data_IF_956381831490
#
_entry.id   IF_956381831490
#
_cell.length_a   1.000
_cell.length_b   1.000
_cell.length_c   1.000
_cell.angle_alpha   90.00
_cell.angle_beta   90.00
_cell.angle_gamma   90.00
#
_symmetry.space_group_name_H-M   'P 1'
#
loop_
_entity.id
_entity.type
_entity.pdbx_description
1 polymer ?
#
# COMPACT_ATOMS: atom_id res chain seq x y z
N UNK A 1 -29.31 -6.11 -19.19
CA UNK A 1 -28.08 -6.14 -18.09
C UNK A 1 -27.51 -5.31 -18.29
N UNK A 2 -27.03 -4.24 -17.89
CA UNK A 2 -25.88 -3.14 -17.94
C UNK A 2 -24.72 -3.34 -17.59
N UNK A 3 -23.51 -3.95 -17.82
CA UNK A 3 -22.28 -4.02 -18.39
C UNK A 3 -21.88 -2.44 -17.82
N UNK A 4 -21.26 -2.15 -16.65
CA UNK A 4 -20.81 -0.59 -16.28
C UNK A 4 -19.30 -0.28 -16.65
N UNK A 5 -19.26 -0.13 -18.24
CA UNK A 5 -17.74 -0.18 -18.77
C UNK A 5 -18.09 1.49 -18.46
N UNK A 6 -17.31 1.19 -17.04
CA UNK A 6 -16.49 2.18 -16.91
C UNK A 6 -15.17 2.70 -17.83
N UNK A 7 -15.99 3.60 -18.61
CA UNK A 7 -14.50 4.22 -19.72
C UNK A 7 -13.64 5.01 -19.06
N UNK A 8 -12.75 4.13 -18.75
CA UNK A 8 -11.38 4.73 -18.32
C UNK A 8 -10.54 5.30 -19.55
N UNK A 9 -11.16 6.49 -19.66
CA UNK A 9 -10.66 7.53 -21.00
C UNK A 9 -8.93 6.94 -21.24
N UNK A 10 -8.61 6.81 -22.50
CA UNK A 10 -7.90 5.80 -22.97
C UNK A 10 -6.48 6.88 -23.21
N UNK A 11 -5.86 7.37 -22.12
CA UNK A 11 -4.77 8.31 -22.58
C UNK A 11 -3.71 7.46 -21.44
N UNK A 12 -3.85 6.95 -20.46
CA UNK A 12 -2.62 5.73 -20.33
C UNK A 12 -2.09 4.96 -20.93
N UNK A 13 -1.56 5.78 -21.31
CA UNK A 13 -0.27 5.43 -22.83
C UNK A 13 1.04 5.44 -22.26
N UNK A 14 1.48 5.52 -21.61
CA UNK A 14 2.73 4.83 -20.49
C UNK A 14 2.86 4.03 -19.68
N UNK A 15 3.80 3.12 -19.71
CA UNK A 15 4.29 1.89 -19.56
C UNK A 15 4.65 1.71 -18.07
N UNK A 16 3.60 2.41 -17.00
CA UNK A 16 3.35 2.32 -15.67
C UNK A 16 2.44 1.50 -15.48
N UNK A 17 2.09 0.05 -15.38
CA UNK A 17 1.08 -0.65 -14.41
C UNK A 17 1.17 -0.35 -13.11
N UNK A 18 0.14 0.11 -13.12
CA UNK A 18 -0.23 0.01 -11.01
C UNK A 18 0.22 -0.39 -9.96
N UNK A 19 0.99 -1.66 -10.70
CA UNK A 19 1.41 -2.63 -9.84
C UNK A 19 3.09 -1.82 -9.36
N UNK A 20 3.86 -1.25 -10.61
CA UNK A 20 4.93 -0.40 -10.71
C UNK A 20 5.09 0.57 -9.31
N UNK A 21 3.81 1.11 -9.82
CA UNK A 21 3.63 2.53 -8.65
C UNK A 21 3.15 1.87 -7.41
N UNK A 22 3.06 1.10 -6.90
CA UNK A 22 2.92 0.52 -5.90
C UNK A 22 3.87 -0.04 -5.34
N UNK A 23 4.45 -0.63 -6.27
CA UNK A 23 5.90 -1.02 -5.53
C UNK A 23 6.96 -0.27 -5.07
N UNK A 24 7.30 0.84 -5.93
CA UNK A 24 8.14 2.26 -5.63
C UNK A 24 7.43 3.09 -4.25
N UNK A 25 5.72 2.80 -3.83
CA UNK A 25 5.33 3.44 -2.67
C UNK A 25 5.91 2.23 -1.62
N UNK A 26 5.94 1.41 -1.77
CA UNK A 26 6.09 0.23 -0.61
C UNK A 26 7.30 0.58 -0.26
N UNK A 27 8.70 0.54 -1.41
CA UNK A 27 9.67 0.86 -1.25
C UNK A 27 10.13 2.37 -0.40
N UNK A 28 9.59 3.59 -0.59
CA UNK A 28 9.64 4.24 -0.17
C UNK A 28 9.20 4.24 1.95
N UNK A 29 8.07 3.21 2.01
CA UNK A 29 7.71 2.99 2.98
C UNK A 29 8.41 2.51 4.14
N UNK A 30 9.98 1.40 3.33
CA UNK A 30 10.52 0.80 4.15
C UNK A 30 11.35 1.89 5.24
N UNK A 31 12.06 2.83 4.73
CA UNK A 31 12.77 3.71 5.72
C UNK A 31 12.25 4.54 7.01
N UNK A 32 10.65 5.00 6.04
CA UNK A 32 9.76 5.33 7.41
C UNK A 32 9.34 4.34 8.26
N UNK A 33 9.09 3.05 8.03
CA UNK A 33 8.98 2.31 8.72
C UNK A 33 10.16 1.91 10.40
N UNK A 34 11.44 1.89 9.24
CA UNK A 34 12.83 2.03 10.63
C UNK A 34 12.65 3.29 11.61
N UNK A 35 12.73 4.33 10.97
CA UNK A 35 12.91 5.38 11.73
C UNK A 35 11.33 5.44 12.80
N UNK A 36 10.15 4.87 12.18
CA UNK A 36 9.11 4.48 13.29
C UNK A 36 9.74 3.57 14.59
N UNK A 37 9.98 2.66 14.36
CA UNK A 37 10.83 1.59 15.15
C UNK A 37 11.90 2.37 15.60
N UNK A 38 12.96 2.71 15.44
CA UNK A 38 14.06 4.03 16.08
C UNK A 38 13.88 4.83 17.11
N UNK A 39 12.55 5.93 16.45
CA UNK A 39 11.71 6.49 17.39
C UNK A 39 11.01 6.42 18.68
N UNK A 40 10.02 5.76 18.22
CA UNK A 40 9.43 4.62 19.28
C UNK A 40 9.50 3.31 20.20
N UNK A 41 10.73 2.71 19.64
CA UNK A 41 11.39 1.34 20.03
C UNK A 41 9.99 0.55 20.15
N UNK A 42 10.15 -0.44 20.92
CA UNK A 42 9.76 -2.16 20.88
C UNK A 42 8.02 -2.05 20.93
N UNK A 43 7.51 -0.98 21.53
CA UNK A 43 6.31 -0.87 21.56
C UNK A 43 5.05 -0.89 20.02
N UNK A 44 5.58 0.50 19.58
CA UNK A 44 5.35 0.68 17.62
C UNK A 44 5.73 -0.56 16.69
N UNK A 45 6.57 -1.07 16.96
CA UNK A 45 6.14 -2.99 16.29
C UNK A 45 5.19 -3.84 16.39
N UNK A 46 4.95 -3.87 18.07
CA UNK A 46 3.80 -4.64 18.00
C UNK A 46 2.82 -3.92 16.89
N UNK A 47 2.06 -2.39 18.09
CA UNK A 47 1.43 -1.93 17.17
C UNK A 47 1.35 -2.29 15.73
N UNK A 48 2.43 -1.68 14.68
CA UNK A 48 2.40 -1.74 13.03
C UNK A 48 1.83 -2.87 13.08
N UNK A 49 2.79 -4.72 13.26
CA UNK A 49 2.63 -5.49 12.91
C UNK A 49 0.66 -6.02 13.06
N UNK A 50 -0.01 -5.68 14.19
CA UNK A 50 -1.62 -6.29 14.66
C UNK A 50 -1.92 -5.19 13.28
N UNK A 51 -1.45 -3.96 13.45
CA UNK A 51 -2.61 -3.07 12.49
C UNK A 51 -2.72 -3.40 10.90
N UNK A 52 -1.20 -3.51 10.55
CA UNK A 52 -1.32 -4.71 9.15
C UNK A 52 -2.09 -5.89 8.71
N UNK A 53 -1.98 -6.72 10.44
CA UNK A 53 -2.43 -7.89 10.35
C UNK A 53 -3.73 -8.10 10.32
N UNK A 54 -4.82 -6.74 11.33
CA UNK A 54 -6.07 -6.60 11.31
C UNK A 54 -6.68 -5.89 9.80
N UNK A 55 -5.86 -5.37 9.30
CA UNK A 55 -6.39 -4.73 7.68
C UNK A 55 -6.52 -5.83 6.70
N UNK A 56 -5.14 -6.71 6.83
CA UNK A 56 -5.33 -7.83 5.93
C UNK A 56 -6.33 -8.71 6.11
N UNK A 57 -6.45 -8.87 7.58
CA UNK A 57 -7.58 -9.85 8.13
C UNK A 57 -8.96 -9.47 7.62
N UNK A 58 -9.40 -7.83 7.53
CA UNK A 58 -10.65 -7.15 7.32
C UNK A 58 -10.87 -7.39 5.96
N UNK A 59 -9.78 -7.19 4.41
CA UNK A 59 -9.89 -7.11 3.38
C UNK A 59 -10.27 -8.54 3.01
N UNK A 60 -10.18 -9.93 3.81
CA UNK A 60 -10.19 -11.40 3.41
C UNK A 60 -11.90 -11.57 4.09
#
# INVERSE_FOLDING_TARGET
MGKLIVSSSPHLHTKTSTQRIMLDVIIALVPAMVASIVIFGWRALCLLVISVLTSVLCEY
#
